data_IF_113306987402
#
_entry.id   IF_113306987402
#
_cell.length_a   1.000
_cell.length_b   1.000
_cell.length_c   1.000
_cell.angle_alpha   90.00
_cell.angle_beta   90.00
_cell.angle_gamma   90.00
#
_symmetry.space_group_name_H-M   'P 1'
#
loop_
_entity.id
_entity.type
_entity.pdbx_description
1 polymer ?
#
# COMPACT_ATOMS: atom_id res chain seq x y z
N UNK A 1 15.27 -25.63 -1.78
CA UNK A 1 14.53 -24.45 -2.20
C UNK A 1 13.51 -24.47 -1.14
N UNK A 2 13.42 -22.76 -0.89
CA UNK A 2 12.35 -22.42 0.26
C UNK A 2 11.48 -22.64 -0.48
N UNK A 3 10.40 -23.12 0.37
CA UNK A 3 8.48 -23.21 -0.27
C UNK A 3 8.40 -21.31 -0.28
N UNK A 4 8.06 -20.95 -1.59
CA UNK A 4 7.65 -19.69 -1.98
C UNK A 4 6.14 -20.00 -1.38
N UNK A 5 5.95 -18.46 -0.72
CA UNK A 5 4.13 -19.00 -0.22
C UNK A 5 3.50 -18.08 -1.21
N UNK A 6 3.05 -18.53 -2.29
CA UNK A 6 2.08 -18.27 -3.28
C UNK A 6 1.09 -16.90 -2.66
N UNK A 7 0.48 -17.06 -1.69
CA UNK A 7 -0.60 -16.47 -1.45
C UNK A 7 -0.39 -14.58 -1.19
N UNK A 8 1.33 -14.86 -0.91
CA UNK A 8 2.10 -13.05 -1.05
C UNK A 8 1.80 -12.15 -2.16
N UNK A 9 2.25 -13.17 -3.47
CA UNK A 9 2.58 -12.52 -4.01
C UNK A 9 0.84 -12.21 -5.10
N UNK A 10 -0.13 -13.18 -4.78
CA UNK A 10 -1.46 -13.50 -4.89
C UNK A 10 -2.42 -11.62 -4.02
N UNK A 11 -2.12 -11.45 -2.77
CA UNK A 11 -2.08 -10.46 -2.26
C UNK A 11 -1.89 -9.18 -2.92
N UNK A 12 -0.53 -9.40 -3.03
CA UNK A 12 -0.13 -8.17 -3.70
C UNK A 12 -0.88 -7.82 -5.48
N UNK A 13 -1.21 -8.99 -6.11
CA UNK A 13 -1.40 -8.80 -7.46
C UNK A 13 -2.77 -7.92 -6.85
N UNK A 14 -4.04 -8.75 -5.97
CA UNK A 14 -4.71 -7.24 -5.86
C UNK A 14 -4.75 -6.00 -4.99
N UNK A 15 -3.49 -5.83 -4.10
CA UNK A 15 -3.58 -4.91 -3.76
C UNK A 15 -3.15 -3.46 -4.92
N UNK A 16 -2.53 -4.11 -6.06
CA UNK A 16 -2.03 -3.25 -7.27
C UNK A 16 -3.45 -3.06 -7.96
N UNK A 17 -4.42 -4.40 -8.25
CA UNK A 17 -5.83 -3.75 -8.92
C UNK A 17 -6.47 -2.80 -7.91
N UNK A 18 -6.34 -2.87 -6.92
CA UNK A 18 -7.32 -1.99 -5.92
C UNK A 18 -6.23 -0.39 -6.47
N UNK A 19 -5.14 -0.37 -6.33
CA UNK A 19 -4.92 0.88 -6.58
C UNK A 19 -5.25 1.36 -7.83
N UNK A 20 -4.96 0.55 -8.74
CA UNK A 20 -5.16 1.02 -10.49
C UNK A 20 -6.28 1.49 -10.62
N UNK A 21 -7.72 0.76 -9.61
CA UNK A 21 -8.54 1.22 -9.48
C UNK A 21 -9.06 2.34 -8.88
N UNK A 22 -8.52 2.58 -7.85
CA UNK A 22 -8.75 4.06 -6.85
C UNK A 22 -8.30 5.02 -8.24
N UNK A 23 -6.99 4.90 -8.59
CA UNK A 23 -6.33 6.05 -9.44
C UNK A 23 -6.48 6.24 -10.29
N UNK A 24 -7.05 5.67 -11.31
CA UNK A 24 -7.98 5.66 -12.43
C UNK A 24 -9.51 6.86 -11.92
N UNK A 25 -9.93 6.24 -10.92
CA UNK A 25 -10.90 7.10 -10.20
C UNK A 25 -10.76 8.51 -10.33
N UNK A 26 -9.51 8.79 -9.66
CA UNK A 26 -8.98 10.33 -8.58
C UNK A 26 -9.05 11.24 -9.97
N UNK A 27 -7.77 10.53 -10.47
CA UNK A 27 -7.44 11.27 -11.86
C UNK A 27 -8.68 11.80 -12.91
N UNK A 28 -9.65 11.14 -12.98
CA UNK A 28 -10.59 11.26 -13.98
C UNK A 28 -11.96 11.70 -13.27
N UNK A 29 -11.65 12.19 -12.39
CA UNK A 29 -12.35 13.03 -11.54
C UNK A 29 -14.07 12.27 -11.76
N UNK A 30 -13.78 11.02 -11.47
CA UNK A 30 -15.29 10.74 -11.40
C UNK A 30 -16.56 10.76 -10.74
N UNK A 31 -17.28 11.41 -10.44
CA UNK A 31 -18.08 12.19 -10.13
C UNK A 31 -19.34 10.68 -9.41
N UNK A 32 -19.50 10.68 -7.85
CA UNK A 32 -20.34 9.55 -7.26
C UNK A 32 -21.39 9.73 -7.36
N UNK A 33 -21.89 10.79 -7.93
CA UNK A 33 -23.36 10.62 -8.65
C UNK A 33 -24.21 9.96 -8.74
N UNK A 34 -23.64 8.76 -9.50
CA UNK A 34 -23.98 7.36 -9.87
C UNK A 34 -24.13 6.77 -8.65
N UNK A 35 -26.01 6.00 -8.39
CA UNK A 35 -26.14 5.51 -7.14
C UNK A 35 -26.13 4.12 -7.27
N UNK A 36 -25.34 2.96 -7.93
CA UNK A 36 -25.42 2.00 -8.02
C UNK A 36 -24.22 1.63 -6.83
N UNK A 37 -25.09 0.75 -6.14
CA UNK A 37 -24.48 -0.44 -5.10
C UNK A 37 -22.63 -0.86 -5.02
N UNK A 38 -23.08 -1.45 -6.57
CA UNK A 38 -21.39 -2.03 -6.67
C UNK A 38 -20.32 -1.08 -7.00
N UNK A 39 -20.50 0.08 -7.42
CA UNK A 39 -19.89 1.37 -7.41
C UNK A 39 -19.24 2.12 -5.93
N UNK A 40 -20.13 1.44 -5.06
CA UNK A 40 -19.53 1.97 -3.50
C UNK A 40 -18.74 0.78 -2.87
N UNK A 41 -17.95 -0.25 -3.68
CA UNK A 41 -16.88 -0.98 -3.03
C UNK A 41 -15.40 -0.25 -3.54
N UNK A 42 -15.52 0.90 -4.48
CA UNK A 42 -14.36 1.72 -5.23
C UNK A 42 -14.11 2.62 -3.22
N UNK A 43 -15.04 2.92 -2.78
CA UNK A 43 -14.70 3.90 -1.71
C UNK A 43 -14.09 3.35 -0.84
N UNK A 44 -14.82 1.97 -0.34
CA UNK A 44 -13.79 0.83 0.74
C UNK A 44 -12.75 0.74 0.30
N UNK A 45 -12.31 -0.03 -0.72
CA UNK A 45 -10.75 0.35 -1.28
C UNK A 45 -9.61 1.48 -1.52
N UNK A 46 -10.52 2.37 -1.00
CA UNK A 46 -9.92 3.99 -1.17
C UNK A 46 -9.02 3.99 -0.13
N UNK A 47 -7.12 4.28 -0.93
CA UNK A 47 -6.20 4.14 0.63
C UNK A 47 -5.86 2.53 1.31
N UNK A 48 -6.73 1.62 1.04
CA UNK A 48 -6.84 0.35 1.51
C UNK A 48 -5.98 -0.20 0.71
N UNK A 49 -6.03 -0.07 -0.94
CA UNK A 49 -5.70 -1.24 -1.31
C UNK A 49 -3.58 -0.76 -1.30
N UNK A 50 -3.05 0.31 -1.55
CA UNK A 50 -2.08 1.12 -1.01
C UNK A 50 -1.57 0.63 0.68
N UNK A 51 -2.13 0.41 1.46
CA UNK A 51 -1.83 0.23 2.51
C UNK A 51 -1.73 -1.13 2.71
N UNK A 52 -2.32 -1.96 1.96
CA UNK A 52 -2.15 -3.76 1.32
C UNK A 52 -0.92 -3.97 0.93
N UNK A 53 -0.37 -3.01 -0.21
CA UNK A 53 0.58 -3.11 -0.81
C UNK A 53 2.13 -2.90 0.30
N UNK A 54 1.80 -1.88 0.77
CA UNK A 54 3.01 -1.39 2.02
C UNK A 54 3.37 -2.59 3.02
N UNK A 55 1.90 -3.18 3.47
CA UNK A 55 2.36 -4.21 4.75
C UNK A 55 2.72 -5.21 3.90
N UNK A 56 2.36 -6.00 2.68
CA UNK A 56 3.06 -7.07 2.21
C UNK A 56 4.60 -6.63 1.90
N UNK A 57 4.70 -5.38 1.34
CA UNK A 57 6.66 -4.57 1.67
C UNK A 57 7.16 -5.15 3.02
N UNK A 58 6.60 -5.05 4.08
CA UNK A 58 7.10 -4.66 5.42
C UNK A 58 7.52 -6.95 6.02
N UNK A 59 6.19 -7.53 5.36
CA UNK A 59 6.15 -8.77 5.44
C UNK A 59 7.52 -9.54 4.16
N UNK A 60 7.40 -9.04 2.86
CA UNK A 60 8.41 -9.57 1.96
C UNK A 60 10.05 -9.18 2.83
N UNK A 61 10.30 -7.72 3.59
CA UNK A 61 11.57 -7.60 4.14
C UNK A 61 12.01 -8.86 5.40
N UNK A 62 10.77 -8.90 6.27
CA UNK A 62 11.40 -10.04 7.41
C UNK A 62 11.44 -11.32 6.58
N UNK A 63 10.76 -11.96 5.53
CA UNK A 63 11.16 -13.30 4.85
C UNK A 63 12.72 -13.16 4.66
N UNK A 64 12.56 -12.29 3.73
CA UNK A 64 13.98 -11.96 2.66
C UNK A 64 15.03 -12.39 4.14
N UNK A 65 14.90 -11.81 5.28
CA UNK A 65 16.25 -11.78 6.49
C UNK A 65 15.75 -12.95 7.13
N UNK A 66 14.94 -13.66 6.78
CA UNK A 66 14.53 -14.88 8.37
C UNK A 66 15.86 -15.73 8.88
N UNK A 67 16.49 -15.88 7.83
CA UNK A 67 17.75 -17.06 7.95
C UNK A 67 18.26 -16.21 8.81
N UNK A 68 18.94 -15.26 8.53
CA UNK A 68 20.11 -14.39 8.87
C UNK A 68 19.33 -13.57 10.14
N UNK A 69 18.15 -13.34 10.84
CA UNK A 69 18.08 -13.07 11.53
C UNK A 69 17.67 -14.22 12.87
N UNK A 70 17.40 -15.16 12.16
CA UNK A 70 17.00 -16.38 13.35
C UNK A 70 18.84 -16.68 13.33
N UNK A 71 19.29 -17.27 12.98
CA UNK A 71 20.96 -17.73 12.96
C UNK A 71 21.99 -16.82 13.51
N UNK A 72 21.28 -15.43 14.13
CA UNK A 72 22.49 -14.46 14.38
C UNK A 72 23.37 -14.24 13.52
N UNK A 73 23.42 -14.38 12.23
CA UNK A 73 24.41 -14.18 11.59
C UNK A 73 24.10 -12.65 11.19
N UNK A 74 25.80 -12.14 11.59
CA UNK A 74 25.39 -10.47 11.31
C UNK A 74 26.15 -9.78 10.31
N UNK A 75 27.26 -11.29 9.43
CA UNK A 75 27.04 -11.08 7.98
C UNK A 75 26.57 -10.58 6.83
N UNK A 76 25.85 -12.56 6.88
CA UNK A 76 24.62 -12.20 6.31
C UNK A 76 23.66 -11.30 5.75
N UNK A 77 23.42 -10.30 7.24
CA UNK A 77 22.73 -9.66 7.69
C UNK A 77 22.79 -8.44 7.12
N UNK A 78 24.48 -7.92 8.01
CA UNK A 78 24.70 -7.00 6.82
C UNK A 78 24.62 -6.71 5.29
N UNK A 79 25.22 -7.84 4.65
CA UNK A 79 25.10 -8.14 3.23
C UNK A 79 23.23 -7.46 2.69
N UNK A 80 22.32 -7.93 3.26
CA UNK A 80 21.31 -8.35 2.92
C UNK A 80 20.58 -6.47 3.08
N UNK A 81 21.01 -6.12 4.73
CA UNK A 81 20.58 -4.74 4.58
C UNK A 81 21.19 -3.53 4.00
N UNK A 82 22.53 -3.98 2.84
CA UNK A 82 23.34 -3.34 2.00
C UNK A 82 22.08 -3.14 0.41
N UNK A 83 22.19 -4.48 0.70
CA UNK A 83 21.66 -4.57 -0.69
C UNK A 83 19.56 -4.22 -0.42
N UNK A 84 18.84 -3.98 1.01
CA UNK A 84 17.59 -3.18 0.72
C UNK A 84 18.04 -1.64 0.77
N UNK A 85 19.20 -1.01 0.63
CA UNK A 85 19.09 0.10 1.19
C UNK A 85 19.68 1.01 -0.44
N UNK A 86 20.51 -0.19 -1.10
CA UNK A 86 20.31 0.07 -2.48
C UNK A 86 18.97 -0.37 -3.01
N UNK A 87 18.21 -1.13 -3.04
CA UNK A 87 16.54 -1.16 -3.22
C UNK A 87 16.10 0.41 -2.63
N UNK A 88 16.16 0.56 -1.71
CA UNK A 88 15.29 1.92 -1.43
C UNK A 88 15.72 3.59 -1.94
N UNK A 89 17.29 3.28 -1.81
CA UNK A 89 17.76 4.28 -2.93
C UNK A 89 17.31 4.47 -4.26
N UNK A 90 17.31 3.32 -5.16
CA UNK A 90 16.89 2.72 -6.27
C UNK A 90 15.07 3.78 -6.45
N UNK A 91 14.54 3.09 -5.54
CA UNK A 91 12.93 3.36 -5.66
C UNK A 91 12.60 4.71 -5.20
N UNK A 92 13.21 5.32 -4.11
CA UNK A 92 13.79 6.79 -4.06
C UNK A 92 13.73 7.55 -5.23
N UNK A 93 14.85 7.33 -5.79
CA UNK A 93 15.04 8.14 -6.61
C UNK A 93 14.10 8.00 -8.12
N UNK A 94 13.95 6.90 -8.55
CA UNK A 94 12.81 6.75 -9.21
C UNK A 94 11.44 7.07 -8.93
N UNK A 95 11.10 7.20 -7.63
CA UNK A 95 9.54 7.96 -7.16
C UNK A 95 10.18 9.75 -7.68
N UNK A 96 11.10 10.15 -6.86
CA UNK A 96 11.19 11.42 -7.37
C UNK A 96 11.53 11.89 -8.55
N UNK A 97 11.52 11.05 -9.59
CA UNK A 97 11.69 11.32 -11.19
C UNK A 97 9.83 10.80 -11.82
N UNK A 98 9.49 10.04 -10.76
CA UNK A 98 8.09 9.80 -11.14
C UNK A 98 6.72 10.77 -10.51
N UNK A 99 6.81 11.79 -9.92
CA UNK A 99 6.12 12.35 -9.54
C UNK A 99 6.21 13.79 -9.89
N UNK A 100 6.76 13.87 -10.89
CA UNK A 100 6.30 14.96 -12.14
C UNK A 100 5.65 14.10 -13.33
N UNK A 101 5.73 13.07 -12.92
CA UNK A 101 4.57 12.42 -14.20
C UNK A 101 2.74 12.31 -13.05
N UNK A 102 3.21 11.72 -11.85
CA UNK A 102 2.41 11.41 -11.13
C UNK A 102 2.62 11.68 -9.23
N UNK A 103 1.91 13.22 -9.32
CA UNK A 103 1.79 13.46 -7.93
C UNK A 103 1.62 12.39 -6.94
N UNK A 104 0.96 11.35 -7.01
CA UNK A 104 0.19 10.74 -6.18
C UNK A 104 1.14 9.11 -5.80
N UNK A 105 2.62 9.87 -6.62
CA UNK A 105 3.79 8.27 -6.20
C UNK A 105 4.00 7.91 -4.87
N UNK A 106 3.40 6.86 -4.33
CA UNK A 106 4.06 5.92 -3.38
C UNK A 106 5.53 5.41 -3.17
N UNK A 107 6.63 5.33 -4.47
CA UNK A 107 7.57 5.41 -4.64
C UNK A 107 8.71 5.74 -3.81
N UNK A 108 8.31 7.37 -3.85
CA UNK A 108 9.80 8.11 -3.03
C UNK A 108 9.34 7.47 -1.65
N UNK A 109 7.99 7.48 -0.97
CA UNK A 109 7.94 7.07 0.39
C UNK A 109 8.53 6.16 0.24
N UNK A 110 8.39 4.63 -0.13
CA UNK A 110 8.63 3.84 -0.26
C UNK A 110 10.56 3.34 -0.15
N UNK A 111 11.08 3.82 -0.54
CA UNK A 111 12.18 4.11 -0.47
C UNK A 111 13.05 4.60 1.42
N UNK A 112 12.06 5.27 1.66
CA UNK A 112 12.30 5.88 3.16
C UNK A 112 11.82 4.54 4.19
N UNK A 113 10.34 4.27 4.07
CA UNK A 113 9.87 3.16 4.47
C UNK A 113 11.18 1.54 4.74
N UNK A 114 11.24 1.25 3.44
CA UNK A 114 12.43 0.28 3.33
C UNK A 114 13.52 0.88 4.29
N UNK A 115 13.91 1.80 4.13
CA UNK A 115 15.47 2.46 4.93
C UNK A 115 15.41 2.23 6.12
N UNK A 116 14.29 2.34 6.56
CA UNK A 116 14.20 2.68 8.45
C UNK A 116 13.46 1.09 8.80
N UNK A 117 12.75 -0.17 7.74
CA UNK A 117 12.85 -0.86 7.85
C UNK A 117 13.92 -1.88 7.83
N UNK A 118 15.12 -1.60 7.17
CA UNK A 118 16.31 -2.39 7.14
C UNK A 118 17.21 -2.09 8.36
N UNK A 119 16.90 -0.87 8.97
CA UNK A 119 17.36 -0.90 10.39
C UNK A 119 16.63 -1.18 11.36
N UNK A 120 15.15 -1.48 11.54
CA UNK A 120 14.73 -2.16 12.26
C UNK A 120 14.50 -3.73 12.53
N UNK A 121 15.64 -4.09 11.38
CA UNK A 121 15.27 -5.81 10.97
C UNK A 121 15.78 -6.61 12.58
N UNK A 122 16.52 -6.22 13.29
CA UNK A 122 17.12 -7.20 14.29
C UNK A 122 16.26 -6.62 15.43
N UNK A 123 15.36 -5.63 15.58
CA UNK A 123 14.50 -5.09 16.69
C UNK A 123 13.31 -6.44 16.96
N UNK A 124 13.13 -6.98 18.15
CA UNK A 124 12.08 -7.47 18.48
C UNK A 124 11.06 -7.15 17.94
N UNK A 125 9.77 -7.97 17.78
CA UNK A 125 8.53 -7.35 17.60
C UNK A 125 7.69 -6.80 18.15
N UNK A 126 7.87 -6.73 19.49
CA UNK A 126 7.54 -5.78 20.92
C UNK A 126 7.87 -4.32 20.24
N UNK A 127 9.15 -4.18 20.26
CA UNK A 127 9.02 -2.67 19.97
C UNK A 127 8.88 -2.16 18.80
N UNK A 128 9.00 -2.97 17.47
CA UNK A 128 8.26 -2.50 16.24
C UNK A 128 6.90 -2.16 16.51
N UNK A 129 5.92 -2.95 17.21
CA UNK A 129 4.60 -2.40 17.57
C UNK A 129 5.12 -1.14 18.47
N UNK A 130 5.77 -0.67 19.21
CA UNK A 130 5.70 0.85 19.90
C UNK A 130 6.25 1.68 19.08
N UNK A 131 7.13 1.31 17.84
CA UNK A 131 7.14 2.11 16.89
C UNK A 131 5.88 2.38 16.27
N UNK A 132 5.14 1.75 15.99
CA UNK A 132 4.04 1.63 15.07
C UNK A 132 2.80 2.81 15.75
N UNK A 133 2.82 2.48 17.51
CA UNK A 133 1.99 3.04 18.28
C UNK A 133 2.57 4.66 18.52
N UNK A 134 3.74 4.76 18.51
CA UNK A 134 4.71 6.24 18.44
C UNK A 134 4.09 7.31 17.24
N UNK A 135 4.73 6.17 16.02
CA UNK A 135 4.02 7.09 14.77
C UNK A 135 2.74 7.29 14.76
N UNK A 136 1.92 6.82 14.95
CA UNK A 136 0.23 6.86 15.29
C UNK A 136 -0.35 8.24 15.97
N UNK A 137 0.79 7.96 17.70
CA UNK A 137 0.36 9.16 18.44
C UNK A 137 1.43 10.45 17.77
N UNK A 138 2.28 10.31 17.11
CA UNK A 138 2.69 11.46 16.51
C UNK A 138 2.22 12.42 15.31
N UNK A 139 1.06 11.12 14.80
CA UNK A 139 0.42 12.02 13.47
C UNK A 139 -0.53 12.30 14.13
N UNK A 140 -0.96 11.65 15.02
CA UNK A 140 -2.96 12.83 15.22
C UNK A 140 -1.92 14.06 15.97
N UNK A 141 -0.79 13.97 16.59
CA UNK A 141 -0.39 15.17 17.51
C UNK A 141 -0.02 16.40 16.48
N UNK A 142 0.77 15.98 15.07
CA UNK A 142 1.19 17.10 14.27
C UNK A 142 -0.74 17.44 13.54
N UNK A 143 -0.96 16.76 13.63
CA UNK A 143 -2.31 16.56 12.84
C UNK A 143 -3.13 17.90 14.02
N UNK A 144 -3.22 17.71 15.05
CA UNK A 144 -3.70 18.88 15.67
C UNK A 144 -3.15 20.10 16.00
N UNK A 145 -1.92 20.28 15.57
CA UNK A 145 -0.65 21.34 15.45
C UNK A 145 -1.17 22.07 14.03
N UNK A 146 -0.65 21.47 12.66
CA UNK A 146 -0.24 21.71 11.99
C UNK A 146 -1.57 21.66 11.04
N UNK A 147 -1.81 23.03 10.16
CA UNK A 147 -3.10 22.57 8.99
C UNK A 147 -2.23 21.44 8.03
N UNK A 148 -2.77 20.24 7.56
CA UNK A 148 -2.81 19.38 7.23
C UNK A 148 -2.93 19.88 5.70
N UNK A 149 -3.48 21.11 5.30
CA UNK A 149 -3.96 21.64 4.10
C UNK A 149 -2.84 22.25 3.56
N UNK A 150 -1.99 22.31 4.19
CA UNK A 150 -0.87 23.65 3.94
C UNK A 150 -0.14 23.18 2.27
N UNK A 151 -0.07 23.95 1.43
CA UNK A 151 0.47 23.70 0.35
C UNK A 151 -0.12 23.23 -0.91
N UNK A 152 -1.58 22.28 -0.26
CA UNK A 152 -1.93 21.35 -1.31
C UNK A 152 -3.31 22.62 -2.32
N UNK A 153 -2.80 22.38 -3.26
CA UNK A 153 -4.42 22.64 -4.11
C UNK A 153 -5.19 20.97 -4.12
N UNK A 154 -6.35 20.94 -3.47
CA UNK A 154 -6.91 19.83 -3.53
C UNK A 154 -8.10 19.82 -4.63
N UNK A 155 -7.99 20.76 -5.78
CA UNK A 155 -8.64 20.85 -7.16
C UNK A 155 -7.87 20.19 -7.99
N UNK A 156 -6.11 20.26 -7.81
CA UNK A 156 -5.48 19.88 -9.17
C UNK A 156 -4.61 18.91 -8.38
N UNK A 157 -4.60 18.80 -7.18
CA UNK A 157 -3.78 17.73 -6.81
C UNK A 157 -2.11 18.08 -6.61
N UNK A 158 -2.25 19.69 -6.71
CA UNK A 158 -1.04 20.01 -7.03
C UNK A 158 0.27 20.84 -5.54
N UNK A 159 1.01 20.09 -5.39
CA UNK A 159 1.81 20.48 -4.07
C UNK A 159 2.62 21.58 -4.16
N UNK A 160 2.33 22.68 -4.02
CA UNK A 160 3.14 23.90 -4.06
C UNK A 160 4.46 23.83 -2.95
N UNK A 161 5.69 24.70 -3.36
CA UNK A 161 6.41 24.52 -2.69
C UNK A 161 7.01 23.00 -2.14
N UNK A 162 6.91 22.07 -3.36
CA UNK A 162 7.75 20.56 -3.29
C UNK A 162 9.23 20.65 -3.20
N UNK A 163 9.80 21.31 -4.04
CA UNK A 163 10.94 20.97 -4.50
C UNK A 163 11.44 22.32 -3.61
N UNK A 164 11.43 22.52 -2.36
CA UNK A 164 11.74 23.30 -1.59
C UNK A 164 12.24 22.19 0.12
N UNK A 165 13.53 22.42 0.56
CA UNK A 165 13.55 21.64 1.42
C UNK A 165 12.67 21.36 2.87
N UNK A 166 11.90 22.53 2.86
CA UNK A 166 10.44 22.76 3.94
C UNK A 166 9.72 22.03 3.16
N UNK A 167 9.19 22.28 2.18
CA UNK A 167 8.12 21.78 0.97
C UNK A 167 8.10 20.08 1.33
N UNK A 168 9.27 19.77 0.97
CA UNK A 168 9.80 18.10 0.62
C UNK A 168 8.99 17.21 2.01
N UNK A 169 9.95 18.10 2.90
CA UNK A 169 10.05 17.65 4.57
C UNK A 169 8.88 17.68 5.02
N UNK A 170 7.64 18.44 4.58
CA UNK A 170 6.25 18.74 4.83
C UNK A 170 5.02 17.35 4.34
N UNK A 171 5.67 17.44 2.90
CA UNK A 171 5.46 16.41 2.41
C UNK A 171 5.78 14.75 2.70
N UNK A 172 6.78 15.12 2.76
CA UNK A 172 7.29 13.44 2.64
C UNK A 172 7.04 12.83 4.21
N UNK A 173 7.19 13.68 5.20
CA UNK A 173 6.55 13.31 6.69
C UNK A 173 5.41 13.41 7.32
N UNK A 174 4.45 14.44 6.57
CA UNK A 174 3.20 14.66 7.44
C UNK A 174 2.33 14.88 6.24
N UNK A 175 2.53 15.19 5.86
CA UNK A 175 0.60 16.01 4.50
C UNK A 175 0.92 15.58 3.38
N UNK A 176 1.98 14.58 2.70
CA UNK A 176 2.12 13.90 1.38
C UNK A 176 1.06 12.91 1.42
N UNK A 177 0.90 12.71 0.13
CA UNK A 177 -0.23 11.21 -0.09
C UNK A 177 -0.02 10.22 0.95
N UNK A 178 0.97 9.79 1.20
CA UNK A 178 1.32 8.96 1.77
C UNK A 178 2.83 8.86 2.73
N UNK A 179 2.67 9.95 4.05
CA UNK A 179 3.48 10.57 4.31
C UNK A 179 3.82 9.46 5.61
N UNK A 180 4.99 9.45 5.66
CA UNK A 180 6.47 8.92 6.70
C UNK A 180 5.27 8.55 8.29
N UNK A 181 4.89 9.72 8.74
CA UNK A 181 3.84 9.61 10.20
C UNK A 181 2.18 9.75 9.18
N UNK A 182 1.26 8.13 9.77
CA UNK A 182 1.82 7.48 10.19
C UNK A 182 2.43 5.95 8.81
N UNK A 183 2.24 6.22 7.55
CA UNK A 183 2.32 4.91 6.97
C UNK A 183 3.41 4.16 7.36
N UNK A 184 4.82 4.66 7.28
CA UNK A 184 5.97 3.56 8.48
C UNK A 184 5.10 2.51 9.03
N UNK A 185 4.13 2.84 9.87
CA UNK A 185 3.78 2.11 10.76
C UNK A 185 2.69 0.69 10.24
N UNK A 186 2.66 0.91 8.51
CA UNK A 186 1.90 0.16 7.90
C UNK A 186 3.42 -1.30 7.07
N UNK A 187 4.45 -0.65 6.94
CA UNK A 187 5.90 -1.45 6.52
C UNK A 187 5.69 -2.48 7.78
N UNK A 188 6.16 -1.16 9.06
CA UNK A 188 6.61 -2.26 10.51
C UNK A 188 5.61 -3.05 10.70
N UNK A 189 4.31 -2.73 11.06
CA UNK A 189 3.39 -3.60 11.16
C UNK A 189 2.85 -5.30 10.39
N UNK A 190 3.65 -4.74 8.69
CA UNK A 190 4.43 -5.94 7.71
C UNK A 190 4.99 -6.77 8.45
N UNK A 191 6.60 -6.05 8.61
CA UNK A 191 7.36 -6.85 9.60
C UNK A 191 6.71 -7.81 10.55
N UNK A 192 5.88 -7.37 11.02
CA UNK A 192 5.73 -8.01 12.47
C UNK A 192 5.04 -9.60 11.92
N UNK A 193 4.01 -9.10 11.05
CA UNK A 193 2.96 -10.51 10.39
C UNK A 193 4.02 -11.52 9.79
N UNK A 194 4.90 -10.67 9.08
CA UNK A 194 5.93 -11.71 8.46
C UNK A 194 7.02 -12.48 8.97
N UNK A 195 6.87 -12.36 10.29
CA UNK A 195 7.76 -12.98 11.09
C UNK A 195 6.52 -14.01 11.81
N UNK A 196 5.50 -14.18 11.86
CA UNK A 196 4.81 -15.21 12.26
C UNK A 196 4.77 -16.43 11.03
N UNK A 197 4.74 -17.22 11.73
CA UNK A 197 4.48 -18.78 10.88
C UNK A 197 3.29 -18.91 10.43
N UNK A 198 3.07 -17.97 8.91
CA UNK A 198 1.63 -18.21 8.67
C UNK A 198 0.98 -19.30 7.35
N UNK A 199 2.25 -20.65 7.32
CA UNK A 199 1.93 -21.52 7.26
C UNK A 199 1.02 -22.79 8.32
N UNK A 200 0.85 -22.17 9.48
CA UNK A 200 -0.14 -22.96 10.18
C UNK A 200 -1.30 -22.40 10.34
N UNK A 201 -2.54 -23.07 10.84
CA UNK A 201 -4.15 -22.78 10.17
C UNK A 201 -3.96 -22.19 11.35
N UNK A 202 -3.82 -22.46 12.47
CA UNK A 202 -4.00 -21.65 13.98
C UNK A 202 -3.52 -20.43 14.02
N UNK A 203 -2.20 -19.75 13.64
CA UNK A 203 -2.05 -18.97 13.17
C UNK A 203 -2.47 -17.63 12.02
N UNK A 204 -2.72 -18.49 11.07
CA UNK A 204 -3.23 -17.68 9.99
C UNK A 204 -5.02 -17.35 10.75
N UNK A 205 -5.79 -18.26 11.19
CA UNK A 205 -6.96 -18.31 11.68
C UNK A 205 -6.98 -17.02 13.09
N UNK A 206 -5.80 -17.04 13.58
CA UNK A 206 -5.97 -15.70 14.56
C UNK A 206 -5.70 -14.31 13.80
N UNK A 207 -4.49 -14.32 12.88
CA UNK A 207 -4.23 -13.18 12.25
C UNK A 207 -5.83 -12.78 11.58
N UNK A 208 -6.63 -13.67 10.56
CA UNK A 208 -7.48 -13.08 10.37
C UNK A 208 -8.67 -12.54 11.26
N UNK A 209 -8.62 -13.31 12.54
CA UNK A 209 -10.00 -12.36 13.49
C UNK A 209 -9.78 -11.43 13.80
N UNK A 210 -8.74 -11.30 14.52
CA UNK A 210 -7.57 -9.60 14.78
C UNK A 210 -8.07 -8.77 13.71
N UNK A 211 -7.40 -9.20 12.66
CA UNK A 211 -7.25 -8.03 10.92
C UNK A 211 -9.42 -8.07 11.40
N UNK A 212 -10.25 -8.70 11.02
CA UNK A 212 -11.41 -8.72 11.36
C UNK A 212 -11.75 -7.79 12.56
N UNK A 213 -11.61 -8.37 13.46
CA UNK A 213 -11.89 -6.87 15.17
C UNK A 213 -11.48 -5.73 14.40
N UNK A 214 -10.09 -5.66 14.02
CA UNK A 214 -9.74 -4.22 13.93
C UNK A 214 -10.45 -3.71 12.78
N UNK A 215 -10.62 -4.03 11.55
CA UNK A 215 -11.30 -3.60 10.54
C UNK A 215 -12.43 -3.11 10.88
N UNK A 216 -13.69 -4.31 11.31
CA UNK A 216 -15.02 -3.93 12.22
C UNK A 216 -14.51 -2.99 13.65
N UNK A 217 -14.03 -3.15 14.25
CA UNK A 217 -13.89 -1.85 15.02
C UNK A 217 -13.58 -0.56 14.42
N UNK A 218 -12.72 -0.36 13.84
CA UNK A 218 -12.92 0.95 13.02
C UNK A 218 -14.05 1.26 12.12
N UNK A 219 -14.72 0.32 11.55
CA UNK A 219 -16.12 0.53 10.75
C UNK A 219 -17.29 1.24 12.12
N UNK A 220 -17.42 0.54 12.79
CA UNK A 220 -17.87 0.67 14.34
C UNK A 220 -17.65 1.81 14.63
N UNK A 221 -16.87 2.79 15.09
CA UNK A 221 -16.82 3.92 15.70
C UNK A 221 -16.84 4.70 14.63
N UNK A 222 -17.10 4.83 12.92
CA UNK A 222 -17.32 5.50 12.15
C UNK A 222 -18.95 5.35 12.36
N UNK A 223 -19.79 4.39 12.82
CA UNK A 223 -21.04 4.65 12.19
C UNK A 223 -21.73 5.08 14.04
N UNK A 224 -20.84 5.09 14.62
CA UNK A 224 -21.44 6.09 16.06
C UNK A 224 -21.07 7.31 16.02
N UNK A 225 -20.64 7.75 14.87
CA UNK A 225 -20.11 9.10 14.85
C UNK A 225 -21.41 10.85 15.39
N UNK A 226 -22.27 10.21 14.20
CA UNK A 226 -23.53 10.67 13.89
C UNK A 226 -24.40 10.73 15.67
N UNK A 227 -24.54 10.01 16.28
CA UNK A 227 -25.02 9.61 17.64
C UNK A 227 -23.87 10.38 18.67
N UNK A 228 -22.68 10.62 18.12
CA UNK A 228 -21.49 11.74 18.79
C UNK A 228 -21.67 12.73 18.90
N UNK A 229 -22.46 13.09 17.40
CA UNK A 229 -22.58 14.81 17.31
C UNK A 229 -23.81 14.78 17.51
N UNK A 230 -24.89 14.69 18.09
CA UNK A 230 -25.94 14.34 18.63
C UNK A 230 -25.83 14.61 20.19
N UNK A 231 -24.73 14.04 20.66
CA UNK A 231 -24.15 14.38 22.18
C UNK A 231 -23.08 15.28 21.96
N UNK A 232 -23.21 16.31 21.35
CA UNK A 232 -22.39 17.58 21.55
C UNK A 232 -20.64 17.42 20.76
N UNK A 233 -20.54 16.45 20.13
CA UNK A 233 -19.39 16.20 19.71
C UNK A 233 -18.82 17.29 18.98
N UNK A 234 -17.42 18.21 18.37
CA UNK A 234 -17.96 19.47 17.36
C UNK A 234 -16.86 18.70 16.38
N UNK A 235 -17.55 19.03 14.92
CA UNK A 235 -17.73 18.89 13.68
C UNK A 235 -15.39 18.34 13.89
N UNK A 236 -15.22 19.81 13.86
CA UNK A 236 -13.69 19.60 13.93
C UNK A 236 -12.57 18.09 14.54
N UNK A 237 -13.77 17.32 15.32
CA UNK A 237 -12.89 16.41 15.89
C UNK A 237 -13.23 14.84 15.30
N UNK A 238 -14.23 14.97 14.55
CA UNK A 238 -14.61 13.71 13.72
C UNK A 238 -13.55 13.43 12.22
N UNK A 239 -12.91 14.17 12.16
CA UNK A 239 -11.48 13.67 11.45
C UNK A 239 -10.92 12.68 12.08
N UNK A 240 -10.81 12.95 13.78
CA UNK A 240 -9.51 11.67 13.94
C UNK A 240 -10.20 10.42 14.52
N UNK A 241 -11.59 10.21 13.92
CA UNK A 241 -12.70 9.45 13.94
C UNK A 241 -12.54 8.54 12.97
N UNK A 242 -12.37 9.24 11.49
CA UNK A 242 -12.67 8.91 10.06
C UNK A 242 -11.64 7.78 9.86
N UNK A 243 -12.07 7.23 8.73
CA UNK A 243 -11.62 6.12 8.20
C UNK A 243 -10.95 6.23 6.47
N UNK A 244 -11.18 7.98 6.36
CA UNK A 244 -10.65 8.39 5.12
C UNK A 244 -9.10 8.47 5.26
N UNK A 245 -7.98 8.24 4.18
CA UNK A 245 -6.96 7.92 4.06
C UNK A 245 -5.88 8.92 3.98
N UNK A 246 -6.88 10.51 3.57
CA UNK A 246 -5.89 11.69 4.07
C UNK A 246 -7.11 12.67 4.64
N UNK A 247 -6.50 13.17 5.86
CA UNK A 247 -5.37 12.50 6.64
C UNK A 247 -5.28 11.48 7.24
N UNK A 248 -4.56 10.51 7.23
CA UNK A 248 -4.75 8.90 7.79
C UNK A 248 -4.06 8.88 8.83
N UNK A 249 -5.37 8.90 9.93
CA UNK A 249 -5.41 8.85 11.37
C UNK A 249 -5.37 7.82 12.12
N UNK A 250 -5.75 7.55 13.14
CA UNK A 250 -5.54 6.09 13.47
C UNK A 250 -6.86 4.76 13.59
N UNK A 251 -8.14 5.30 13.68
CA UNK A 251 -8.81 4.72 13.39
C UNK A 251 -8.36 4.32 11.03
N UNK A 252 -8.61 5.37 10.46
CA UNK A 252 -7.95 4.54 9.02
C UNK A 252 -6.99 4.05 9.32
N UNK A 253 -6.06 3.58 10.16
CA UNK A 253 -5.03 2.74 10.20
C UNK A 253 -5.40 2.00 10.16
N UNK A 254 -6.06 1.45 11.72
CA UNK A 254 -6.41 0.62 11.98
C UNK A 254 -7.69 -0.11 11.33
N UNK A 255 -8.31 0.34 10.58
CA UNK A 255 -9.54 -0.22 9.57
C UNK A 255 -8.52 -0.38 7.88
N UNK A 256 -7.84 0.31 7.78
CA UNK A 256 -7.00 -0.14 6.66
C UNK A 256 -6.30 -1.46 7.15
N UNK A 257 -5.00 -1.47 7.98
CA UNK A 257 -4.42 -2.78 8.53
C UNK A 257 -4.78 -3.95 8.68
N UNK A 258 -6.06 -3.32 9.10
CA UNK A 258 -7.35 -4.98 9.60
C UNK A 258 -7.46 -5.77 8.40
N UNK A 259 -8.31 -4.80 7.44
CA UNK A 259 -8.68 -5.27 5.84
C UNK A 259 -7.63 -5.67 5.24
N UNK A 260 -6.16 -5.37 5.02
CA UNK A 260 -5.52 -5.88 4.50
C UNK A 260 -4.60 -7.46 4.98
N UNK A 261 -4.59 -7.33 6.43
CA UNK A 261 -4.44 -8.36 6.99
C UNK A 261 -5.55 -9.20 7.50
N UNK A 262 -7.01 -9.77 6.84
CA UNK A 262 -7.51 -10.52 6.32
C UNK A 262 -7.21 -10.58 5.21
N UNK A 263 -7.55 -9.70 3.57
CA UNK A 263 -6.80 -10.00 2.71
C UNK A 263 -5.52 -10.98 2.51
N UNK A 264 -4.28 -10.60 3.27
CA UNK A 264 -3.01 -11.42 3.17
C UNK A 264 -3.29 -13.08 3.32
N UNK A 265 -4.35 -12.97 4.95
CA UNK A 265 -4.28 -14.10 5.73
C UNK A 265 -5.43 -15.14 4.38
N UNK A 266 -6.53 -14.62 4.04
CA UNK A 266 -7.27 -15.44 2.95
C UNK A 266 -6.33 -15.73 1.13
N UNK A 267 -5.69 -15.22 1.19
CA UNK A 267 -4.89 -15.17 0.22
C UNK A 267 -3.48 -16.12 0.32
N UNK A 268 -2.83 -16.49 1.43
CA UNK A 268 -2.30 -17.07 2.00
C UNK A 268 -3.10 -18.76 2.32
N UNK A 269 -3.74 -18.64 2.58
CA UNK A 269 -5.20 -20.03 2.76
C UNK A 269 -5.74 -20.43 1.07
N UNK A 270 -6.31 -19.48 0.08
CA UNK A 270 -6.23 -19.36 -1.06
C UNK A 270 -4.53 -20.24 -1.69
N UNK A 271 -3.60 -19.42 -1.75
CA UNK A 271 -1.85 -20.06 -2.35
C UNK A 271 -1.81 -21.76 -1.64
N UNK A 272 -1.48 -21.77 -0.67
CA UNK A 272 -1.81 -23.04 0.11
C UNK A 272 -2.65 -23.90 -0.77
N UNK A 273 -4.25 -23.95 -0.40
CA UNK A 273 -4.96 -24.82 -1.33
C UNK A 273 -5.20 -25.35 -2.37
N UNK A 274 -5.06 -24.28 -3.35
CA UNK A 274 -5.23 -23.87 -5.02
C UNK A 274 -3.30 -24.01 -5.22
N UNK A 275 -2.80 -23.62 -5.00
CA UNK A 275 -1.07 -22.99 -5.19
C UNK A 275 -0.77 -23.68 -6.36
N UNK A 276 -0.96 -25.30 -6.68
CA UNK A 276 -1.30 -25.90 -7.93
C UNK A 276 -1.80 -25.65 -9.06
N UNK A 277 -2.85 -25.28 -9.06
CA UNK A 277 -3.92 -24.60 -9.73
C UNK A 277 -3.38 -24.02 -10.75
N UNK A 278 -4.15 -24.08 -12.17
CA UNK A 278 -3.77 -23.09 -13.38
C UNK A 278 -4.35 -21.70 -13.01
N UNK A 279 -5.49 -21.69 -12.95
CA UNK A 279 -6.14 -20.57 -13.11
C UNK A 279 -5.52 -19.82 -11.94
N UNK A 280 -5.02 -20.00 -11.10
CA UNK A 280 -4.40 -18.77 -9.80
C UNK A 280 -2.82 -18.40 -10.34
N UNK A 281 -2.29 -19.39 -11.04
CA UNK A 281 -1.05 -18.76 -11.70
C UNK A 281 -1.19 -17.52 -12.35
N UNK A 282 -1.85 -17.08 -13.09
CA UNK A 282 -1.87 -15.61 -13.70
C UNK A 282 -2.03 -14.78 -12.84
N UNK A 283 -2.44 -14.66 -12.05
CA UNK A 283 -2.73 -13.46 -10.45
C UNK A 283 -1.28 -13.50 -9.57
N UNK A 284 -0.75 -14.65 -9.38
CA UNK A 284 0.57 -14.93 -9.08
C UNK A 284 1.63 -14.18 -9.82
N UNK A 285 1.64 -14.66 -11.13
CA UNK A 285 2.57 -14.21 -11.99
C UNK A 285 2.22 -12.43 -11.77
N UNK A 286 1.24 -12.02 -12.05
CA UNK A 286 0.90 -10.31 -11.73
C UNK A 286 1.28 -10.07 -10.79
N UNK A 287 1.14 -10.20 -9.71
CA UNK A 287 1.56 -10.10 -8.44
C UNK A 287 3.70 -9.90 -8.21
N UNK A 288 4.18 -10.76 -9.01
CA UNK A 288 5.67 -11.08 -9.30
C UNK A 288 6.20 -9.49 -9.97
N UNK A 289 5.01 -8.76 -11.19
CA UNK A 289 5.41 -7.74 -11.70
C UNK A 289 5.18 -6.64 -11.39
N UNK A 290 5.19 -6.55 -9.75
CA UNK A 290 4.62 -5.22 -9.07
C UNK A 290 5.01 -3.86 -9.57
N UNK A 291 6.32 -4.16 -9.39
CA UNK A 291 6.50 -2.25 -9.77
C UNK A 291 6.77 -2.28 -11.50
N UNK A 292 6.62 -2.77 -12.37
CA UNK A 292 6.26 -3.01 -13.47
C UNK A 292 4.72 -2.35 -13.72
N UNK A 293 3.72 -3.06 -13.01
CA UNK A 293 2.50 -2.58 -13.31
C UNK A 293 1.93 -1.31 -12.20
N UNK A 294 2.98 -1.20 -11.80
CA UNK A 294 2.31 0.42 -10.75
C UNK A 294 3.29 1.24 -11.68
N UNK A 295 3.85 1.25 -12.39
CA UNK A 295 4.71 1.94 -12.92
C UNK A 295 3.96 2.21 -14.70
N UNK A 296 3.39 1.09 -14.91
CA UNK A 296 2.83 0.93 -16.37
C UNK A 296 1.09 1.62 -16.49
N UNK A 297 0.48 1.43 -15.22
CA UNK A 297 -0.98 1.62 -15.08
C UNK A 297 -1.00 3.44 -15.47
N UNK A 298 -0.19 3.79 -14.94
CA UNK A 298 0.12 5.68 -15.09
C UNK A 298 0.49 5.75 -16.36
N UNK A 299 1.57 5.01 -16.66
CA UNK A 299 2.58 5.62 -18.16
C UNK A 299 1.91 4.99 -19.37
N UNK A 300 1.48 4.00 -19.63
CA UNK A 300 0.47 3.01 -20.93
C UNK A 300 -0.82 3.41 -20.19
N UNK A 301 -1.08 2.85 -18.97
CA UNK A 301 -2.96 2.92 -18.97
C UNK A 301 -3.38 4.26 -18.83
N UNK A 302 -3.11 5.07 -18.40
CA UNK A 302 -3.81 7.03 -17.79
C UNK A 302 -3.27 7.46 -19.25
N UNK A 303 -1.55 7.20 -19.81
CA UNK A 303 -1.22 8.10 -20.98
C UNK A 303 -1.66 8.00 -22.12
N UNK A 304 -2.43 6.44 -22.47
CA UNK A 304 -3.22 5.98 -23.52
C UNK A 304 -4.49 6.85 -23.76
N UNK A 305 -5.03 6.68 -22.44
CA UNK A 305 -6.73 6.98 -22.37
C UNK A 305 -6.25 9.51 -22.36
N UNK A 306 -5.39 9.36 -22.05
CA UNK A 306 -4.78 11.02 -22.40
C UNK A 306 -4.62 11.84 -23.61
N UNK A 307 -4.00 10.59 -24.07
CA UNK A 307 -3.55 10.62 -25.76
C UNK A 307 -4.79 10.44 -26.58
N UNK A 308 -5.59 9.88 -25.86
CA UNK A 308 -7.38 9.44 -26.93
C UNK A 308 -8.17 10.66 -26.29
N UNK A 309 -7.80 11.96 -25.50
CA UNK A 309 -8.39 12.69 -24.53
C UNK A 309 -10.35 12.30 -23.90
N UNK A 310 -9.71 11.33 -23.68
CA UNK A 310 -10.33 10.14 -22.58
C UNK A 310 -10.00 10.25 -21.19
N UNK A 311 -9.64 11.27 -20.34
CA UNK A 311 -8.69 11.10 -19.31
C UNK A 311 -9.61 11.33 -17.88
N UNK A 312 -9.83 13.04 -18.57
CA UNK A 312 -10.70 13.77 -17.94
C UNK A 312 -12.41 13.48 -17.80
N UNK A 313 -12.79 14.21 -16.46
CA UNK A 313 -13.93 14.11 -16.42
C UNK A 313 -14.86 13.12 -16.88
N UNK A 314 -14.53 12.15 -16.68
CA UNK A 314 -15.73 10.73 -17.00
C UNK A 314 -16.63 10.06 -15.94
N UNK A 315 -17.47 9.33 -16.42
CA UNK A 315 -18.23 8.87 -15.20
C UNK A 315 -17.05 7.75 -14.81
N UNK A 316 -18.04 7.11 -13.38
CA UNK A 316 -17.47 6.60 -12.54
C UNK A 316 -16.98 4.80 -12.59
N UNK A 317 -18.67 4.41 -13.70
CA UNK A 317 -18.36 3.11 -14.68
C UNK A 317 -17.26 3.27 -15.69
N UNK A 318 -16.88 4.28 -16.65
CA UNK A 318 -15.95 4.30 -17.51
C UNK A 318 -14.69 4.01 -16.97
N UNK A 319 -14.45 4.84 -15.68
CA UNK A 319 -13.20 4.89 -14.86
C UNK A 319 -12.61 3.13 -14.22
N UNK A 320 -13.78 2.48 -13.73
CA UNK A 320 -13.77 1.22 -13.57
C UNK A 320 -13.71 0.44 -14.29
N UNK A 321 -14.36 0.64 -15.78
CA UNK A 321 -13.88 -0.52 -16.84
C UNK A 321 -12.63 -0.28 -17.52
N UNK A 322 -12.17 1.08 -17.93
CA UNK A 322 -10.56 1.45 -17.99
C UNK A 322 -9.90 0.40 -16.73
N UNK A 323 -9.95 0.53 -15.78
CA UNK A 323 -9.40 0.49 -14.48
C UNK A 323 -8.96 -1.05 -14.85
N UNK A 324 -10.45 -1.90 -14.94
CA UNK A 324 -10.30 -3.60 -14.72
C UNK A 324 -9.85 -4.09 -16.76
N UNK A 325 -9.76 -3.30 -17.30
CA UNK A 325 -9.23 -3.32 -18.78
C UNK A 325 -7.92 -3.08 -18.76
N UNK A 326 -7.52 -2.69 -18.28
CA UNK A 326 -5.93 -2.56 -17.94
C UNK A 326 -5.23 -3.32 -16.91
N UNK A 327 -6.21 -4.11 -15.75
CA UNK A 327 -5.47 -5.27 -15.20
C UNK A 327 -5.90 -6.38 -15.31
N UNK A 328 -7.03 -6.71 -16.60
CA UNK A 328 -7.11 -8.03 -17.67
C UNK A 328 -5.67 -7.82 -18.68
N UNK A 329 -5.32 -6.86 -19.01
CA UNK A 329 -4.21 -6.88 -19.56
C UNK A 329 -2.75 -7.18 -18.99
N UNK A 330 -2.97 -6.68 -17.71
CA UNK A 330 -1.68 -6.98 -17.09
C UNK A 330 -1.80 -8.45 -17.11
N UNK A 331 -2.98 -9.04 -16.49
CA UNK A 331 -2.84 -10.41 -15.90
C UNK A 331 -2.26 -11.05 -17.49
N UNK A 332 -3.01 -11.03 -18.75
CA UNK A 332 -2.51 -11.10 -20.00
C UNK A 332 -0.77 -11.53 -20.55
N UNK A 333 -0.37 -10.52 -19.56
CA UNK A 333 0.69 -9.74 -20.06
C UNK A 333 1.74 -10.41 -19.43
N UNK A 334 1.61 -10.77 -17.55
CA UNK A 334 2.39 -11.14 -17.06
C UNK A 334 2.16 -12.73 -17.25
N UNK A 335 0.95 -13.41 -17.41
CA UNK A 335 1.33 -14.65 -17.72
C UNK A 335 1.87 -15.43 -18.55
N UNK A 336 2.12 -14.28 -20.14
CA UNK A 336 3.18 -14.37 -21.38
C UNK A 336 4.38 -13.90 -21.02
N UNK A 337 4.51 -13.11 -20.34
CA UNK A 337 5.73 -12.43 -20.47
C UNK A 337 6.69 -14.04 -19.19
N UNK A 338 5.97 -14.17 -18.10
CA UNK A 338 6.36 -15.33 -17.45
C UNK A 338 6.72 -16.94 -17.84
N UNK A 339 6.80 -17.29 -19.40
CA UNK A 339 6.93 -17.88 -20.03
C UNK A 339 8.26 -18.18 -20.34
N UNK A 340 8.80 -16.72 -20.99
CA UNK A 340 9.88 -16.06 -20.93
C UNK A 340 11.32 -16.13 -20.14
N UNK A 341 10.50 -15.21 -18.92
CA UNK A 341 11.33 -14.40 -18.54
C UNK A 341 10.83 -14.81 -16.89
N UNK A 342 12.13 -14.90 -15.82
CA UNK A 342 12.20 -15.33 -14.59
C UNK A 342 11.75 -13.65 -13.24
N UNK A 343 11.54 -12.68 -14.08
CA UNK A 343 11.60 -11.06 -13.07
C UNK A 343 10.92 -9.94 -14.34
N UNK A 344 10.11 -9.57 -14.03
CA UNK A 344 9.63 -8.47 -14.64
C UNK A 344 10.22 -7.82 -15.43
N UNK A 345 10.27 -6.55 -16.09
CA UNK A 345 11.37 -5.65 -17.04
C UNK A 345 11.74 -4.37 -15.72
N UNK A 346 11.12 -4.24 -15.04
CA UNK A 346 11.20 -3.06 -14.05
C UNK A 346 12.02 -3.86 -12.87
N UNK A 347 11.44 -4.84 -12.24
CA UNK A 347 11.84 -5.45 -11.49
C UNK A 347 13.74 -6.41 -11.51
N UNK A 348 13.88 -6.62 -12.84
CA UNK A 348 15.13 -7.09 -13.40
C UNK A 348 15.70 -5.89 -13.10
N UNK A 349 15.80 -4.43 -13.76
CA UNK A 349 16.77 -3.77 -13.56
C UNK A 349 16.62 -3.68 -12.08
N UNK A 350 15.74 -3.37 -11.15
CA UNK A 350 15.90 -3.35 -9.56
C UNK A 350 16.87 -4.35 -9.04
N UNK A 351 16.84 -5.75 -9.77
CA UNK A 351 17.63 -6.62 -9.42
C UNK A 351 18.93 -6.52 -9.64
N UNK A 352 19.40 -5.85 -10.90
CA UNK A 352 20.91 -5.76 -11.23
C UNK A 352 20.97 -4.42 -10.31
N UNK A 353 20.88 -3.26 -9.95
CA UNK A 353 21.17 -2.23 -9.45
C UNK A 353 21.44 -2.20 -8.06
N UNK A 354 20.67 -3.56 -7.75
CA UNK A 354 20.76 -3.41 -6.24
C UNK A 354 21.29 -4.93 -5.49
#
# INVERSE_FOLDING_TARGET
>A
MKQRILGFDLARALAIFGMVIVNFKIVMHANSSENMAWLKIVNIIDGRASALFVILAGVGLSLLTRQSRLSGDLQSLAVERKALFKRAGFLFILGLLYIEIWPADILHYYGIYISIGALCLMLPSRYIMVLVLLLLIASSFLFGMLNYSTAWDWQTLAYADLWTIKGFARNLIFNGFHPVLPWLGFLLLGMVIGRQNLGQVAMRERLFLLGLFAAALAELIVLFLPYARLMGMPLAYEVFFSTQPMPPLPVYFIGAAGSATVIITLCVALGEKYGKKAWLMPFVYTGQLGLTFYLAHVILGMGLLESLGLLENQSLVFSVMSALSFCVFAVIFASCWRKFYRLGPLESVLRRLT
#
